data_IF_316486881027
#
_entry.id   IF_316486881027
#
_cell.length_a   1.000
_cell.length_b   1.000
_cell.length_c   1.000
_cell.angle_alpha   90.00
_cell.angle_beta   90.00
_cell.angle_gamma   90.00
#
_symmetry.space_group_name_H-M   'P 1'
#
loop_
_entity.id
_entity.type
_entity.pdbx_description
1 polymer ?
#
# COMPACT_ATOMS: atom_id res chain seq x y z
N UNK A 1 20.24 -24.02 -17.06
CA UNK A 1 18.73 -23.70 -16.65
C UNK A 1 18.57 -22.13 -16.02
N UNK A 2 17.94 -21.47 -16.32
CA UNK A 2 18.17 -20.01 -15.39
C UNK A 2 17.03 -20.16 -14.62
N UNK A 3 17.68 -20.17 -13.18
CA UNK A 3 16.82 -20.49 -11.82
C UNK A 3 15.93 -19.33 -11.62
N UNK A 4 15.92 -18.22 -12.39
CA UNK A 4 15.41 -16.90 -11.42
C UNK A 4 14.74 -16.03 -12.12
N UNK A 5 13.70 -15.39 -11.68
CA UNK A 5 12.82 -14.16 -12.59
C UNK A 5 13.73 -13.17 -12.77
N UNK A 6 14.00 -12.51 -13.65
CA UNK A 6 14.06 -10.74 -13.20
C UNK A 6 12.83 -10.20 -12.62
N UNK A 7 12.78 -9.43 -12.09
CA UNK A 7 14.35 -8.33 -11.74
C UNK A 7 14.97 -9.12 -10.49
N UNK A 8 16.01 -7.98 -10.13
CA UNK A 8 16.98 -8.35 -8.95
C UNK A 8 16.03 -8.58 -7.33
N UNK A 9 16.33 -8.69 -6.75
CA UNK A 9 15.71 -9.05 -5.97
C UNK A 9 15.14 -7.09 -5.13
N UNK A 10 16.34 -6.32 -5.35
CA UNK A 10 16.07 -4.96 -4.80
C UNK A 10 15.10 -4.30 -5.26
N UNK A 11 14.82 -4.62 -6.96
CA UNK A 11 13.61 -4.22 -7.66
C UNK A 11 12.53 -4.97 -7.82
N UNK A 12 12.49 -6.07 -7.05
CA UNK A 12 11.20 -6.57 -7.68
C UNK A 12 10.07 -6.06 -6.75
N UNK A 13 8.92 -5.92 -7.37
CA UNK A 13 7.90 -5.63 -6.46
C UNK A 13 6.78 -6.52 -5.56
N UNK A 14 7.14 -7.76 -6.01
CA UNK A 14 6.29 -8.38 -5.57
C UNK A 14 4.98 -8.71 -5.69
N UNK A 15 4.87 -8.26 -7.30
CA UNK A 15 3.08 -8.63 -7.98
C UNK A 15 2.58 -9.85 -7.77
N UNK A 16 3.25 -10.54 -7.86
CA UNK A 16 2.82 -12.13 -8.05
C UNK A 16 2.52 -12.11 -9.94
N UNK A 17 2.77 -11.16 -10.73
CA UNK A 17 2.66 -11.05 -12.37
C UNK A 17 2.91 -12.80 -13.21
N UNK A 18 4.31 -12.69 -12.41
CA UNK A 18 5.33 -13.56 -13.09
C UNK A 18 4.92 -15.51 -12.08
N UNK A 19 4.04 -15.20 -10.94
CA UNK A 19 3.30 -16.69 -10.75
C UNK A 19 1.71 -16.44 -11.56
N UNK A 20 1.71 -15.41 -11.87
CA UNK A 20 -0.10 -15.50 -12.28
C UNK A 20 -0.07 -16.13 -13.59
N UNK A 21 1.39 -15.95 -14.49
CA UNK A 21 1.11 -15.78 -15.86
C UNK A 21 1.72 -17.05 -16.67
N UNK A 22 2.53 -18.14 -15.30
CA UNK A 22 3.13 -19.27 -15.85
C UNK A 22 2.13 -20.19 -15.94
N UNK A 23 2.51 -20.74 -17.01
CA UNK A 23 1.49 -22.14 -17.85
C UNK A 23 1.74 -23.21 -17.31
N UNK A 24 2.81 -23.57 -16.62
CA UNK A 24 3.22 -24.84 -15.67
C UNK A 24 3.23 -24.75 -14.20
N UNK A 25 2.75 -23.48 -13.29
CA UNK A 25 2.73 -22.75 -12.18
C UNK A 25 3.89 -23.49 -11.43
N UNK A 26 5.01 -23.41 -11.90
CA UNK A 26 6.26 -23.42 -11.70
C UNK A 26 6.90 -22.33 -10.94
N UNK A 27 6.05 -21.32 -10.50
CA UNK A 27 6.32 -20.14 -9.59
C UNK A 27 5.87 -19.88 -8.66
N UNK A 28 6.45 -19.83 -7.42
CA UNK A 28 5.95 -19.42 -6.00
C UNK A 28 5.90 -18.26 -5.04
N UNK A 29 5.01 -17.86 -4.80
CA UNK A 29 5.82 -15.80 -4.02
C UNK A 29 6.33 -17.11 -2.71
N UNK A 30 7.47 -16.77 -2.20
CA UNK A 30 7.45 -17.36 -0.90
C UNK A 30 8.51 -16.03 0.03
N UNK A 31 8.31 -16.19 1.15
CA UNK A 31 9.05 -15.26 2.25
C UNK A 31 9.87 -14.98 2.60
N UNK A 32 11.24 -14.02 2.18
CA UNK A 32 12.60 -14.20 2.85
C UNK A 32 12.84 -13.80 4.40
N UNK A 33 13.85 -14.07 4.69
CA UNK A 33 14.26 -13.34 6.06
C UNK A 33 13.69 -12.01 6.67
N UNK A 34 13.20 -11.13 5.71
CA UNK A 34 12.56 -9.79 6.37
C UNK A 34 11.18 -10.38 5.94
N UNK A 35 10.46 -10.76 5.50
CA UNK A 35 9.00 -11.71 5.41
C UNK A 35 8.66 -10.93 3.87
N UNK A 36 9.05 -10.70 3.01
CA UNK A 36 8.42 -10.07 2.09
C UNK A 36 8.68 -11.28 1.19
N UNK A 37 7.63 -11.84 0.02
CA UNK A 37 7.32 -12.37 -0.40
C UNK A 37 8.01 -12.32 -2.21
N UNK A 38 8.61 -13.63 -2.56
CA UNK A 38 9.82 -13.46 -3.87
C UNK A 38 8.98 -14.50 -4.71
N UNK A 39 9.56 -14.34 -6.28
CA UNK A 39 9.58 -15.78 -6.86
C UNK A 39 10.30 -16.37 -6.81
N UNK A 40 10.26 -17.57 -6.37
CA UNK A 40 10.99 -19.03 -6.60
C UNK A 40 10.31 -19.89 -7.54
N UNK A 41 11.39 -20.40 -8.57
CA UNK A 41 11.09 -21.20 -9.41
C UNK A 41 11.41 -22.69 -9.57
N UNK A 42 10.30 -23.81 -9.55
CA UNK A 42 10.85 -24.67 -9.67
C UNK A 42 11.05 -25.50 -10.56
N UNK A 43 12.93 -25.90 -10.65
CA UNK A 43 13.08 -25.79 -12.05
C UNK A 43 12.68 -27.24 -12.43
N UNK A 44 12.07 -28.39 -11.84
CA UNK A 44 11.54 -29.76 -12.51
C UNK A 44 10.13 -28.98 -13.03
N UNK A 45 9.16 -28.08 -13.08
CA UNK A 45 8.14 -27.70 -13.52
C UNK A 45 8.33 -26.57 -14.90
N UNK A 46 9.10 -26.00 -14.85
CA UNK A 46 9.77 -24.84 -15.83
C UNK A 46 10.51 -25.27 -16.72
N UNK A 47 9.23 -24.93 -17.74
CA UNK A 47 9.79 -24.86 -19.48
C UNK A 47 10.85 -24.19 -19.76
N UNK A 48 11.17 -23.30 -19.57
CA UNK A 48 12.13 -22.37 -20.17
C UNK A 48 11.76 -21.57 -21.00
N UNK A 49 10.07 -20.85 -20.93
CA UNK A 49 9.24 -20.01 -21.95
C UNK A 49 9.73 -18.83 -21.61
N UNK A 50 10.47 -18.37 -20.70
CA UNK A 50 10.70 -16.95 -20.68
C UNK A 50 9.39 -15.52 -20.51
N UNK A 51 8.53 -16.50 -20.13
CA UNK A 51 7.11 -15.57 -20.16
C UNK A 51 7.18 -14.74 -19.00
N UNK A 52 7.58 -14.91 -17.72
CA UNK A 52 7.74 -14.60 -16.49
C UNK A 52 8.58 -13.06 -16.67
N UNK A 53 9.54 -13.23 -17.39
CA UNK A 53 10.60 -12.41 -17.62
C UNK A 53 10.01 -11.45 -18.88
N UNK A 54 9.55 -11.92 -19.83
CA UNK A 54 9.01 -10.91 -20.58
C UNK A 54 7.47 -10.07 -20.35
N UNK A 55 7.30 -10.26 -19.30
CA UNK A 55 5.99 -9.44 -18.62
C UNK A 55 5.95 -9.29 -17.40
N UNK A 56 7.50 -9.34 -16.84
CA UNK A 56 7.47 -8.24 -15.67
C UNK A 56 7.86 -6.87 -15.85
N UNK A 57 6.84 -6.89 -15.20
CA UNK A 57 6.13 -5.07 -15.34
C UNK A 57 7.53 -3.24 -15.19
N UNK A 58 8.85 -4.26 -14.10
CA UNK A 58 9.56 -3.34 -13.39
C UNK A 58 10.56 -3.20 -14.22
N UNK A 59 11.19 -1.87 -14.51
CA UNK A 59 11.84 -1.37 -15.59
C UNK A 59 10.91 -1.02 -17.11
N UNK A 60 9.76 -1.59 -16.89
CA UNK A 60 8.52 -1.31 -18.37
C UNK A 60 8.86 0.54 -18.21
N UNK A 61 9.19 1.19 -19.62
CA UNK A 61 8.70 2.59 -19.90
C UNK A 61 6.94 2.80 -19.69
N UNK A 62 6.40 3.82 -19.14
CA UNK A 62 5.02 4.67 -19.32
C UNK A 62 5.15 5.61 -19.83
N UNK A 63 4.55 6.20 -20.95
CA UNK A 63 4.09 7.41 -21.43
C UNK A 63 3.23 8.28 -20.33
N UNK A 64 3.39 9.41 -20.39
CA UNK A 64 3.27 10.70 -19.73
C UNK A 64 2.05 10.94 -20.35
N UNK A 65 0.94 11.20 -19.31
CA UNK A 65 -0.42 11.18 -20.19
C UNK A 65 -1.09 12.83 -18.81
N UNK A 66 -2.18 13.24 -19.88
CA UNK A 66 -2.97 13.94 -19.04
C UNK A 66 -3.88 13.74 -17.90
N UNK A 67 -3.94 14.34 -16.93
CA UNK A 67 -4.37 13.81 -15.21
C UNK A 67 -5.16 15.16 -15.54
N UNK A 68 -6.75 14.85 -14.56
CA UNK A 68 -7.58 15.42 -14.42
C UNK A 68 -7.76 15.44 -12.67
N UNK A 69 -7.56 15.99 -12.11
CA UNK A 69 -7.89 15.78 -10.49
C UNK A 69 -9.15 16.16 -9.56
N UNK A 70 -9.60 15.63 -9.04
CA UNK A 70 -11.22 15.81 -8.53
C UNK A 70 -11.41 15.01 -6.86
N UNK A 71 -11.75 16.57 -5.87
CA UNK A 71 -12.79 15.93 -4.61
C UNK A 71 -13.60 14.91 -4.80
N UNK A 72 -13.79 14.05 -4.14
CA UNK A 72 -15.27 13.03 -3.93
C UNK A 72 -15.24 12.64 -2.85
N UNK A 73 -16.36 12.66 -2.07
CA UNK A 73 -17.06 12.23 -0.89
C UNK A 73 -18.55 11.95 -0.99
N UNK A 74 -18.65 10.58 -0.81
CA UNK A 74 -19.78 9.19 -0.49
C UNK A 74 -20.99 10.65 0.04
N UNK A 75 -21.98 10.79 -0.69
CA UNK A 75 -23.39 10.86 -0.43
C UNK A 75 -23.70 10.01 1.19
N UNK A 76 -23.44 8.76 1.33
CA UNK A 76 -23.85 8.42 2.25
C UNK A 76 -22.87 8.51 3.83
N UNK A 77 -23.41 8.59 4.42
CA UNK A 77 -22.28 8.96 5.52
C UNK A 77 -21.91 7.72 6.37
N UNK A 78 -22.52 6.29 6.06
CA UNK A 78 -22.46 5.19 6.86
C UNK A 78 -21.27 4.65 5.54
N UNK A 79 -21.40 4.66 4.75
CA UNK A 79 -19.76 4.51 3.51
C UNK A 79 -18.68 5.27 3.85
N UNK A 80 -18.80 6.17 3.97
CA UNK A 80 -17.31 7.19 4.05
C UNK A 80 -17.01 6.58 5.85
N UNK A 81 -18.04 6.34 6.74
CA UNK A 81 -17.66 6.08 8.50
C UNK A 81 -17.02 4.38 7.80
N UNK A 82 -17.16 3.86 7.16
CA UNK A 82 -17.09 2.29 6.84
C UNK A 82 -15.53 2.66 5.98
N UNK A 83 -15.18 3.30 5.44
CA UNK A 83 -13.99 3.94 4.55
C UNK A 83 -13.05 4.73 4.88
N UNK A 84 -12.01 4.44 4.34
CA UNK A 84 -10.40 5.36 4.67
C UNK A 84 -10.45 6.61 4.56
N UNK A 85 -10.91 7.32 3.65
CA UNK A 85 -11.68 8.00 3.00
C UNK A 85 -12.72 8.53 2.73
N UNK A 86 -12.93 9.09 1.51
CA UNK A 86 -14.49 9.92 0.71
C UNK A 86 -15.51 8.41 0.70
N UNK A 87 -14.66 7.30 0.45
CA UNK A 87 -15.82 6.39 0.00
C UNK A 87 -15.76 5.95 -1.53
N UNK A 88 -15.13 6.35 -2.43
CA UNK A 88 -15.31 6.40 -3.78
C UNK A 88 -15.02 4.72 -3.84
N UNK A 89 -14.06 3.84 -3.63
CA UNK A 89 -14.33 2.38 -4.13
C UNK A 89 -15.31 2.30 -3.69
N UNK A 90 -16.07 2.12 -2.65
CA UNK A 90 -17.00 1.41 -2.72
C UNK A 90 -18.58 2.11 -4.32
N UNK A 91 -18.83 3.44 -4.19
CA UNK A 91 -19.38 3.71 -4.92
C UNK A 91 -19.28 3.01 -6.79
N UNK A 92 -16.98 2.99 -7.15
CA UNK A 92 -16.90 2.30 -7.87
C UNK A 92 -17.33 0.81 -7.80
N UNK A 93 -17.20 0.19 -7.06
CA UNK A 93 -17.47 -1.48 -7.16
C UNK A 93 -19.19 -1.72 -6.75
N UNK A 94 -19.78 -0.87 -6.31
CA UNK A 94 -21.76 -0.79 -7.36
C UNK A 94 -21.97 -0.21 -8.35
N UNK A 95 -21.25 0.49 -9.29
CA UNK A 95 -21.11 0.61 -10.55
C UNK A 95 -20.49 -0.72 -11.36
N UNK A 96 -19.43 -1.49 -11.07
CA UNK A 96 -19.38 -2.92 -11.10
C UNK A 96 -20.45 -3.73 -11.13
N UNK A 97 -21.05 -4.20 -9.85
CA UNK A 97 -21.84 -4.92 -9.42
C UNK A 97 -23.09 -4.75 -10.46
N UNK A 98 -23.40 -3.50 -10.63
CA UNK A 98 -24.93 -2.95 -11.49
C UNK A 98 -24.51 -3.52 -13.17
N UNK A 99 -23.31 -4.05 -13.85
CA UNK A 99 -22.93 -4.17 -14.52
C UNK A 99 -22.41 -5.93 -15.00
N UNK A 100 -22.99 -6.73 -13.66
CA UNK A 100 -22.77 -7.91 -13.54
C UNK A 100 -21.18 -8.43 -13.63
N UNK A 101 -20.10 -7.23 -12.97
CA UNK A 101 -19.17 -7.43 -13.25
C UNK A 101 -18.59 -8.05 -11.40
N UNK A 102 -17.18 -8.25 -11.47
CA UNK A 102 -16.45 -8.55 -10.07
C UNK A 102 -14.95 -7.39 -9.48
N UNK A 103 -15.48 -7.37 -8.67
CA UNK A 103 -14.71 -6.54 -7.99
C UNK A 103 -13.57 -7.24 -7.17
N UNK A 104 -12.11 -6.69 -7.53
CA UNK A 104 -11.19 -7.38 -6.53
C UNK A 104 -10.11 -5.82 -5.70
N UNK A 105 -10.25 -6.67 -4.81
CA UNK A 105 -9.51 -5.67 -3.41
C UNK A 105 -8.94 -6.58 -2.38
N UNK A 106 -7.87 -5.80 -1.48
CA UNK A 106 -7.45 -6.54 -0.57
C UNK A 106 -8.08 -6.56 0.36
N UNK A 107 -7.80 -7.51 1.36
CA UNK A 107 -8.91 -7.80 2.47
C UNK A 107 -7.89 -8.60 3.25
N UNK A 108 -8.06 -8.71 4.67
CA UNK A 108 -7.90 -9.75 5.49
C UNK A 108 -8.46 -11.20 5.36
N UNK A 109 -7.12 -12.52 5.44
CA UNK A 109 -7.78 -13.41 5.29
C UNK A 109 -7.55 -14.07 6.37
N UNK A 110 -7.33 -15.67 6.61
CA UNK A 110 -6.59 -16.74 7.66
C UNK A 110 -5.76 -15.78 7.99
N UNK A 111 -5.88 -15.79 10.20
CA UNK A 111 -4.68 -15.14 11.02
C UNK A 111 -4.33 -13.59 10.28
N UNK A 112 -5.28 -12.77 9.79
CA UNK A 112 -5.03 -11.28 8.83
C UNK A 112 -3.99 -11.41 8.05
N UNK A 113 -3.39 -12.27 7.49
CA UNK A 113 -2.88 -13.05 6.15
C UNK A 113 -3.60 -11.47 5.20
N UNK A 114 -2.85 -10.24 4.25
CA UNK A 114 -3.51 -9.98 3.48
C UNK A 114 -3.03 -10.22 1.88
N UNK A 115 -4.37 -10.86 1.30
CA UNK A 115 -4.75 -10.97 0.13
C UNK A 115 -5.44 -10.38 -0.48
N UNK A 116 -5.28 -10.19 -1.93
CA UNK A 116 -6.74 -9.92 -2.82
C UNK A 116 -7.69 -10.80 -2.98
N UNK A 117 -8.67 -10.39 -2.89
CA UNK A 117 -9.87 -11.16 -2.90
C UNK A 117 -11.03 -10.76 -4.02
N UNK A 118 -11.99 -11.92 -4.70
CA UNK A 118 -12.75 -11.05 -5.38
C UNK A 118 -13.96 -10.76 -4.63
N UNK A 119 -15.22 -9.98 -5.11
CA UNK A 119 -16.61 -9.82 -4.55
C UNK A 119 -17.78 -9.64 -5.85
N UNK A 120 -18.60 -10.56 -5.61
CA UNK A 120 -19.48 -9.97 -6.48
C UNK A 120 -20.83 -9.54 -6.44
N UNK A 121 -20.49 -9.17 -4.64
CA UNK A 121 -21.53 -8.01 -4.26
C UNK A 121 -21.50 -7.65 -3.30
N UNK A 122 -22.18 -6.64 -2.66
CA UNK A 122 -21.89 -5.75 -2.03
C UNK A 122 -21.83 -6.27 -0.17
N UNK A 123 -22.18 -7.26 0.41
CA UNK A 123 -22.11 -8.04 1.14
C UNK A 123 -20.62 -8.59 1.00
N UNK A 124 -20.10 -8.81 0.51
CA UNK A 124 -18.33 -9.44 0.24
C UNK A 124 -17.55 -8.49 0.37
N UNK A 125 -18.08 -7.31 -0.46
CA UNK A 125 -17.06 -5.69 -0.60
C UNK A 125 -16.75 -5.24 0.89
N UNK A 126 -17.64 -5.49 2.03
CA UNK A 126 -16.96 -5.02 3.67
C UNK A 126 -15.66 -5.12 3.84
N UNK A 127 -15.48 -6.58 3.50
CA UNK A 127 -14.07 -7.01 3.65
C UNK A 127 -13.04 -6.45 3.50
N UNK A 128 -13.23 -5.77 2.21
CA UNK A 128 -11.98 -4.92 1.13
C UNK A 128 -12.16 -3.31 1.57
N UNK A 129 -13.04 -2.50 1.99
CA UNK A 129 -12.94 -1.55 2.72
C UNK A 129 -12.09 -1.49 3.70
N UNK A 130 -11.70 -0.29 3.83
CA UNK A 130 -10.70 0.24 5.27
C UNK A 130 -9.22 -0.06 4.43
N UNK A 131 -8.12 0.87 4.34
CA UNK A 131 -6.79 0.77 4.37
C UNK A 131 -6.05 -0.62 4.72
N UNK A 132 -5.26 -1.74 4.42
CA UNK A 132 -4.66 -2.62 4.79
C UNK A 132 -2.64 -1.92 4.42
N UNK A 133 -1.84 -1.08 5.44
CA UNK A 133 -0.83 -0.89 5.44
C UNK A 133 -0.19 -2.35 5.69
N UNK A 134 -0.22 -3.31 4.73
CA UNK A 134 0.75 -4.71 4.71
C UNK A 134 0.52 -4.93 3.11
N UNK A 135 1.78 -5.89 2.25
CA UNK A 135 1.80 -6.36 1.19
C UNK A 135 0.40 -7.31 1.32
N UNK A 136 -0.13 -7.00 0.45
CA UNK A 136 -1.41 -8.02 -0.43
C UNK A 136 -0.20 -9.26 -1.28
N UNK A 137 -0.58 -10.69 -1.20
CA UNK A 137 -0.75 -11.46 -1.97
C UNK A 137 -1.66 -11.40 -3.11
N UNK A 138 -1.48 -10.97 -4.61
CA UNK A 138 -2.23 -10.53 -5.59
C UNK A 138 -1.93 -11.58 -6.63
N UNK A 139 -1.30 -12.79 -6.08
CA UNK A 139 -0.99 -13.25 -7.94
C UNK A 139 -2.05 -14.54 -8.31
N UNK A 140 -2.74 -14.88 -6.97
CA UNK A 140 -4.06 -15.57 -7.52
C UNK A 140 -5.02 -15.24 -8.26
N UNK A 141 -5.28 -13.32 -7.33
CA UNK A 141 -6.75 -12.58 -8.14
C UNK A 141 -5.93 -12.39 -9.43
N UNK A 142 -4.88 -11.71 -9.58
CA UNK A 142 -4.64 -11.40 -10.97
C UNK A 142 -5.09 -12.44 -12.33
N UNK A 143 -4.57 -13.65 -11.35
CA UNK A 143 -4.84 -15.20 -12.62
C UNK A 143 -6.54 -15.10 -12.70
N UNK A 144 -7.17 -15.08 -12.07
CA UNK A 144 -8.85 -15.17 -11.56
C UNK A 144 -9.21 -13.78 -12.26
N UNK A 145 -8.90 -12.91 -12.08
CA UNK A 145 -9.36 -11.70 -13.11
C UNK A 145 -9.52 -11.46 -14.33
N UNK A 146 -7.88 -11.83 -15.53
CA UNK A 146 -7.53 -12.61 -16.23
C UNK A 146 -8.25 -13.81 -16.50
N UNK A 147 -8.87 -14.70 -16.24
CA UNK A 147 -9.85 -15.70 -16.14
C UNK A 147 -11.24 -15.11 -16.56
N UNK A 148 -11.76 -14.50 -16.12
CA UNK A 148 -12.90 -13.67 -15.82
C UNK A 148 -13.11 -13.26 -17.26
N UNK A 149 -12.18 -12.04 -17.23
CA UNK A 149 -12.16 -10.51 -18.99
C UNK A 149 -11.89 -11.54 -19.90
N UNK A 150 -11.65 -12.87 -19.68
CA UNK A 150 -11.20 -13.81 -20.73
C UNK A 150 -12.59 -14.60 -21.54
N UNK A 151 -13.21 -14.70 -20.39
CA UNK A 151 -15.06 -15.24 -20.79
C UNK A 151 -15.70 -13.93 -20.58
N UNK A 152 -15.27 -12.49 -21.18
CA UNK A 152 -15.78 -11.18 -21.10
C UNK A 152 -16.57 -10.75 -19.99
N UNK A 153 -16.20 -11.27 -18.28
CA UNK A 153 -16.97 -10.80 -17.89
C UNK A 153 -15.93 -9.79 -16.68
N UNK A 154 -17.04 -8.17 -16.63
CA UNK A 154 -16.46 -7.09 -16.68
C UNK A 154 -15.37 -7.46 -15.16
N UNK A 155 -14.21 -6.46 -14.81
CA UNK A 155 -13.87 -6.94 -13.85
C UNK A 155 -12.81 -5.41 -12.88
N UNK A 156 -13.62 -5.04 -11.97
CA UNK A 156 -12.69 -4.12 -11.35
C UNK A 156 -11.74 -4.61 -10.69
N UNK A 157 -10.55 -3.80 -10.38
CA UNK A 157 -9.05 -4.34 -10.04
C UNK A 157 -8.67 -3.49 -9.17
N UNK A 158 -8.53 -3.33 -7.70
CA UNK A 158 -7.96 -1.89 -7.07
C UNK A 158 -6.58 -2.82 -6.68
N UNK A 159 -5.36 -1.78 -6.63
CA UNK A 159 -4.43 -2.53 -5.98
C UNK A 159 -3.39 -1.16 -5.92
N UNK A 160 -2.35 -1.61 -5.67
CA UNK A 160 -0.93 -0.85 -5.22
C UNK A 160 -0.60 -0.27 -7.08
N UNK A 161 0.45 0.45 -7.40
CA UNK A 161 0.60 0.70 -8.68
C UNK A 161 1.06 -0.87 -9.46
N UNK A 162 2.51 -0.98 -8.57
CA UNK A 162 3.14 -2.29 -8.96
C UNK A 162 2.08 -3.37 -9.25
N UNK A 163 1.26 -3.16 -8.70
CA UNK A 163 -0.04 -4.80 -8.77
C UNK A 163 -0.79 -4.17 -10.02
N UNK A 164 -1.38 -3.67 -10.54
CA UNK A 164 -1.80 -2.69 -10.97
C UNK A 164 -1.32 -3.30 -12.54
N UNK A 165 -0.05 -2.69 -12.39
CA UNK A 165 1.23 -2.89 -13.24
C UNK A 165 1.39 -4.52 -13.86
N UNK A 166 1.18 -4.89 -12.86
CA UNK A 166 1.32 -6.94 -12.97
C UNK A 166 0.06 -7.29 -14.05
N UNK A 167 -0.88 -6.47 -13.24
CA UNK A 167 -2.30 -7.36 -14.13
C UNK A 167 -2.39 -6.52 -15.69
N UNK A 168 -1.94 -5.70 -15.67
CA UNK A 168 -1.88 -4.95 -17.08
C UNK A 168 -0.39 -5.70 -17.84
N UNK A 169 -0.04 -6.11 -17.49
CA UNK A 169 1.34 -7.39 -18.19
C UNK A 169 0.28 -8.11 -18.33
N UNK A 170 -0.24 -8.69 -17.50
CA UNK A 170 -1.01 -10.29 -17.52
C UNK A 170 -2.31 -10.20 -19.01
N UNK A 171 -3.13 -9.40 -18.81
CA UNK A 171 -4.39 -8.91 -19.32
C UNK A 171 -3.99 -8.10 -20.80
N UNK A 172 -4.27 -8.63 -21.56
CA UNK A 172 -4.12 -7.84 -23.22
C UNK A 172 -5.23 -8.00 -24.22
N UNK A 173 -4.67 -7.08 -24.82
CA UNK A 173 -5.94 -6.39 -26.67
C UNK A 173 -7.83 -6.28 -25.86
N UNK A 174 -8.68 -6.87 -26.77
CA UNK A 174 -9.83 -6.76 -26.11
C UNK A 174 -10.17 -6.88 -24.24
N UNK A 175 -9.37 -7.72 -23.82
CA UNK A 175 -9.92 -7.90 -22.35
C UNK A 175 -9.91 -6.70 -21.25
N UNK A 176 -8.77 -5.75 -21.88
CA UNK A 176 -8.85 -4.08 -21.07
C UNK A 176 -9.82 -3.90 -21.75
N UNK A 177 -10.62 -3.68 -21.84
CA UNK A 177 -12.14 -3.17 -22.38
C UNK A 177 -12.80 -3.21 -21.08
N UNK A 178 -13.09 -4.33 -20.43
CA UNK A 178 -14.04 -5.07 -19.58
C UNK A 178 -13.09 -4.91 -18.39
N UNK A 179 -11.72 -4.11 -18.44
CA UNK A 179 -10.90 -4.35 -16.79
C UNK A 179 -11.00 -2.29 -16.36
N UNK A 180 -11.92 -2.26 -15.62
CA UNK A 180 -11.75 -1.17 -14.59
C UNK A 180 -10.31 -1.13 -13.50
N UNK A 181 -9.45 0.04 -13.78
CA UNK A 181 -8.21 -0.28 -12.96
C UNK A 181 -8.44 0.99 -12.14
N UNK A 182 -8.12 0.58 -10.23
CA UNK A 182 -8.06 1.79 -9.60
C UNK A 182 -6.81 1.25 -8.90
N UNK A 183 -5.78 2.13 -8.86
CA UNK A 183 -4.54 2.30 -7.77
C UNK A 183 -4.93 3.72 -6.71
N UNK A 184 -3.82 3.56 -5.79
CA UNK A 184 -4.13 4.22 -5.22
C UNK A 184 -2.36 5.11 -4.75
N UNK A 185 -2.42 6.65 -4.38
CA UNK A 185 -1.04 7.39 -3.64
C UNK A 185 -0.84 6.43 -2.83
N UNK A 186 0.65 5.29 -3.31
CA UNK A 186 1.33 4.59 -2.80
C UNK A 186 2.61 4.92 -1.62
N UNK A 187 2.72 5.11 -0.52
CA UNK A 187 3.95 5.20 0.71
C UNK A 187 4.91 4.28 0.47
N UNK A 188 4.38 2.90 0.02
CA UNK A 188 5.16 2.26 0.51
C UNK A 188 4.37 0.71 0.95
N UNK A 189 5.25 -0.42 1.20
CA UNK A 189 4.69 -1.43 1.40
C UNK A 189 5.39 -2.26 2.71
N UNK A 190 4.95 -2.10 4.19
CA UNK A 190 5.69 -2.90 4.84
C UNK A 190 5.82 -4.55 4.20
N UNK A 191 6.36 -5.24 5.38
CA UNK A 191 6.00 -6.57 5.33
C UNK A 191 5.62 -7.03 6.01
N UNK A 192 4.97 -8.63 5.28
CA UNK A 192 4.05 -9.45 5.79
C UNK A 192 4.21 -9.85 6.80
N UNK A 193 5.44 -10.49 6.59
CA UNK A 193 5.72 -11.14 8.29
C UNK A 193 6.23 -10.24 9.57
N UNK A 194 6.38 -9.24 8.85
CA UNK A 194 6.84 -8.30 9.92
C UNK A 194 5.09 -8.00 10.24
N UNK A 195 4.41 -7.94 10.15
CA UNK A 195 2.87 -7.45 10.47
C UNK A 195 2.62 -8.89 11.56
N UNK A 196 2.54 -10.14 10.31
CA UNK A 196 2.49 -11.23 11.42
C UNK A 196 3.18 -11.41 12.65
N UNK A 197 4.09 -11.51 12.77
CA UNK A 197 4.80 -10.91 14.02
C UNK A 197 4.31 -10.12 14.98
N UNK A 198 3.98 -8.95 14.44
CA UNK A 198 3.18 -8.30 15.33
C UNK A 198 1.97 -8.29 15.98
N UNK A 199 1.44 -8.79 15.05
CA UNK A 199 0.39 -9.85 15.26
C UNK A 199 0.17 -10.62 16.66
N UNK A 200 0.68 -11.79 16.70
CA UNK A 200 1.25 -12.91 17.29
C UNK A 200 2.21 -12.43 18.97
N UNK A 201 2.99 -11.10 18.64
CA UNK A 201 3.13 -10.30 19.98
C UNK A 201 1.93 -9.68 21.13
N UNK A 202 0.97 -9.13 20.15
CA UNK A 202 -0.04 -9.04 20.98
C UNK A 202 -1.02 -10.53 21.37
N UNK A 203 -1.14 -11.10 20.76
CA UNK A 203 -1.75 -12.43 20.93
C UNK A 203 -0.75 -12.82 22.19
N UNK A 204 0.56 -13.11 22.39
CA UNK A 204 1.00 -13.32 23.25
C UNK A 204 0.99 -12.34 24.30
N UNK A 205 0.97 -11.07 24.47
CA UNK A 205 0.85 -10.23 25.44
C UNK A 205 -0.34 -10.25 26.58
N UNK A 206 -1.45 -10.78 25.50
CA UNK A 206 -3.00 -10.57 26.10
C UNK A 206 -3.64 -12.17 26.37
N UNK A 207 -2.77 -13.26 25.50
CA UNK A 207 -3.39 -13.95 25.81
C UNK A 207 -4.59 -14.63 25.05
N UNK A 208 -4.66 -14.13 24.12
CA UNK A 208 -5.80 -14.26 23.28
C UNK A 208 -5.44 -13.86 21.97
N UNK A 209 -6.62 -14.31 20.87
CA UNK A 209 -6.19 -13.64 19.35
C UNK A 209 -6.83 -12.60 19.11
N UNK A 210 -6.08 -12.21 18.23
CA UNK A 210 -6.27 -11.10 17.27
C UNK A 210 -7.56 -10.84 15.77
N UNK A 211 -8.49 -11.40 16.04
CA UNK A 211 -9.67 -11.52 15.06
C UNK A 211 -9.96 -10.28 14.56
N UNK A 212 -9.67 -9.13 14.60
CA UNK A 212 -9.96 -7.54 13.59
C UNK A 212 -8.56 -7.28 13.83
N UNK A 213 -8.62 -6.46 12.62
CA UNK A 213 -7.30 -5.06 12.30
C UNK A 213 -7.84 -3.56 11.37
N UNK A 214 -8.10 -2.70 12.36
CA UNK A 214 -8.20 -1.63 11.15
C UNK A 214 -7.11 -0.42 11.60
N UNK A 215 -6.32 -0.40 10.57
CA UNK A 215 -5.79 0.62 10.60
C UNK A 215 -5.71 2.09 9.99
N UNK A 216 -6.80 2.06 10.09
CA UNK A 216 -7.40 3.58 9.80
C UNK A 216 -9.12 3.60 10.49
N UNK A 217 -8.85 3.54 11.65
CA UNK A 217 -10.46 3.70 12.43
C UNK A 217 -10.55 5.45 12.66
N UNK A 218 -11.78 6.08 12.93
CA UNK A 218 -12.06 7.24 12.74
C UNK A 218 -12.45 7.76 13.93
N UNK A 219 -12.46 6.94 14.84
CA UNK A 219 -12.63 7.18 16.30
C UNK A 219 -12.24 8.83 16.85
N UNK A 220 -11.40 9.04 16.49
CA UNK A 220 -10.56 10.33 16.93
C UNK A 220 -10.62 11.28 15.10
N UNK A 221 -11.30 11.06 14.65
CA UNK A 221 -11.21 11.50 13.29
C UNK A 221 -10.19 10.83 11.93
N UNK A 222 -10.84 11.15 10.90
CA UNK A 222 -10.19 11.39 9.79
C UNK A 222 -8.89 11.06 9.66
N UNK A 223 -8.24 13.02 10.04
CA UNK A 223 -7.26 13.29 9.78
C UNK A 223 -6.07 12.55 10.93
N UNK A 224 -7.11 12.26 12.36
CA UNK A 224 -6.11 11.86 13.44
C UNK A 224 -6.70 10.16 13.85
N UNK A 225 -6.29 9.48 12.71
CA UNK A 225 -6.86 8.08 12.95
C UNK A 225 -6.06 7.02 13.84
N UNK A 226 -6.82 6.16 14.61
CA UNK A 226 -6.21 5.32 14.97
C UNK A 226 -6.13 4.17 14.61
N UNK A 227 -5.13 2.80 14.70
CA UNK A 227 -5.17 1.10 14.67
C UNK A 227 -5.36 0.74 15.66
N UNK A 228 -6.72 0.02 15.13
CA UNK A 228 -7.54 -0.92 16.51
C UNK A 228 -7.24 -2.44 16.38
N UNK A 229 -6.71 -3.23 17.21
CA UNK A 229 -6.24 -4.49 17.22
C UNK A 229 -7.98 -4.69 17.89
N UNK A 230 -8.58 -5.57 17.66
CA UNK A 230 -9.40 -6.24 18.21
C UNK A 230 -9.57 -7.75 18.70
N UNK A 231 -9.62 -8.17 20.52
CA UNK A 231 -9.43 -9.59 20.58
C UNK A 231 -10.56 -10.49 20.58
N UNK A 232 -10.44 -11.96 20.95
CA UNK A 232 -11.32 -12.62 21.22
C UNK A 232 -12.91 -12.20 21.65
N UNK A 233 -12.64 -11.60 22.92
CA UNK A 233 -13.60 -11.45 23.75
C UNK A 233 -14.26 -9.89 23.56
N UNK A 234 -13.63 -9.48 22.57
CA UNK A 234 -14.21 -8.06 21.89
C UNK A 234 -13.26 -7.06 22.89
N UNK A 235 -12.44 -7.16 23.29
CA UNK A 235 -11.51 -6.42 24.13
C UNK A 235 -11.02 -5.49 22.80
N UNK A 236 -10.71 -3.89 22.91
CA UNK A 236 -10.39 -3.54 21.57
C UNK A 236 -9.00 -2.70 22.27
N UNK A 237 -7.75 -2.59 21.42
CA UNK A 237 -6.25 -2.23 21.52
C UNK A 237 -5.91 -1.40 20.53
N UNK A 238 -6.09 0.17 20.79
CA UNK A 238 -5.73 1.22 20.29
C UNK A 238 -4.78 1.85 20.51
N UNK A 239 -4.14 2.80 18.91
CA UNK A 239 -2.88 3.58 19.04
C UNK A 239 -3.21 4.84 18.12
N UNK A 240 -2.98 5.48 18.36
CA UNK A 240 -2.78 6.74 17.17
C UNK A 240 -1.18 6.30 16.53
N UNK A 241 -1.20 7.04 15.29
CA UNK A 241 -0.26 7.14 14.37
C UNK A 241 1.69 7.57 14.98
N UNK A 242 1.22 7.71 15.99
CA UNK A 242 2.56 8.32 17.18
C UNK A 242 2.91 7.39 17.99
N UNK A 243 2.04 6.45 18.89
CA UNK A 243 2.26 5.63 19.76
C UNK A 243 1.99 4.08 19.04
N UNK A 244 0.38 3.66 18.79
CA UNK A 244 1.04 2.53 17.67
C UNK A 244 1.85 1.78 17.32
N UNK A 245 2.70 1.02 17.75
CA UNK A 245 4.01 0.36 17.33
C UNK A 245 4.57 0.10 16.17
N UNK A 246 3.38 -0.71 15.48
CA UNK A 246 3.52 -0.91 13.93
C UNK A 246 3.21 -0.04 13.05
N UNK A 247 2.51 0.93 13.29
CA UNK A 247 2.09 1.70 12.37
C UNK A 247 2.84 3.32 12.27
N UNK A 248 3.69 3.50 13.48
CA UNK A 248 4.86 4.65 14.00
C UNK A 248 6.12 3.78 12.65
N UNK A 249 6.17 2.88 12.87
CA UNK A 249 7.04 2.49 13.08
C UNK A 249 7.04 2.06 10.89
N UNK A 250 6.06 1.79 10.16
CA UNK A 250 5.53 1.81 8.72
C UNK A 250 5.69 3.63 9.02
N UNK A 251 4.73 4.07 8.75
CA UNK A 251 4.80 6.13 8.37
C UNK A 251 6.47 6.55 8.66
N UNK A 252 7.13 5.80 9.65
CA UNK A 252 9.14 6.08 9.63
C UNK A 252 9.35 5.48 8.78
N UNK A 253 9.13 4.38 7.81
CA UNK A 253 9.78 3.77 6.80
C UNK A 253 10.68 2.69 7.49
N UNK A 254 10.25 2.34 8.26
CA UNK A 254 11.16 1.23 8.72
C UNK A 254 11.57 -0.06 8.30
N UNK A 255 10.46 -0.88 7.75
CA UNK A 255 10.39 -2.17 7.51
C UNK A 255 9.23 -1.76 6.18
N UNK A 256 9.63 -0.95 5.08
CA UNK A 256 9.01 -1.09 3.50
C UNK A 256 9.95 -2.45 2.56
N UNK A 257 8.95 -2.37 2.01
CA UNK A 257 9.91 -3.26 1.03
C UNK A 257 11.13 -2.80 0.17
N UNK A 258 12.52 -3.09 -0.37
CA UNK A 258 13.31 -2.72 -0.88
C UNK A 258 13.23 -1.72 -2.36
N UNK A 259 12.42 -2.38 -2.81
CA UNK A 259 12.21 -1.77 -3.98
C UNK A 259 10.93 -0.80 -3.85
N UNK A 260 10.37 -0.06 -2.59
CA UNK A 260 9.37 0.76 -2.88
C UNK A 260 10.51 2.42 -2.72
N UNK A 261 11.82 1.78 -1.78
CA UNK A 261 12.72 2.86 -2.30
C UNK A 261 13.40 3.48 -3.94
N UNK A 262 13.07 2.96 -4.81
CA UNK A 262 13.34 3.27 -5.79
C UNK A 262 12.01 2.63 -7.02
N UNK A 263 11.20 2.84 -6.32
CA UNK A 263 9.97 2.73 -6.96
C UNK A 263 10.40 3.70 -8.49
N UNK A 264 9.87 2.24 -9.37
CA UNK A 264 9.62 2.84 -10.85
C UNK A 264 8.49 2.87 -11.13
N UNK A 265 7.20 2.86 -10.45
CA UNK A 265 6.14 3.46 -10.63
C UNK A 265 5.49 4.93 -10.36
N UNK A 266 6.32 5.23 -9.66
CA UNK A 266 6.35 6.54 -9.12
C UNK A 266 7.06 7.57 -10.42
N UNK A 267 6.21 7.71 -11.23
CA UNK A 267 6.33 9.61 -12.22
C UNK A 267 5.78 10.20 -12.53
N UNK A 268 5.97 10.86 -10.98
CA UNK A 268 5.13 12.03 -11.14
C UNK A 268 3.59 11.88 -11.19
N UNK A 269 2.27 12.62 -11.64
CA UNK A 269 1.12 12.15 -11.55
C UNK A 269 0.53 11.03 -12.71
N UNK A 270 1.62 10.50 -12.85
CA UNK A 270 1.32 9.78 -14.19
C UNK A 270 1.37 7.89 -13.53
N UNK A 271 -0.07 8.07 -13.65
CA UNK A 271 -0.38 6.15 -13.32
C UNK A 271 -1.25 5.75 -14.48
N UNK A 272 -0.53 4.04 -14.53
CA UNK A 272 -0.84 3.22 -15.71
C UNK A 272 -2.81 2.82 -15.53
N UNK A 273 -3.37 2.57 -14.28
CA UNK A 273 -4.42 2.15 -13.60
C UNK A 273 -5.59 3.56 -14.08
N UNK A 274 -6.70 3.39 -14.85
CA UNK A 274 -7.87 4.15 -15.18
C UNK A 274 -8.06 5.12 -14.06
N UNK A 275 -7.87 5.02 -12.90
CA UNK A 275 -8.56 5.75 -11.63
C UNK A 275 -6.91 5.76 -10.56
N UNK A 276 -6.97 6.81 -10.10
CA UNK A 276 -5.76 7.02 -9.20
C UNK A 276 -6.74 7.41 -7.58
N UNK A 277 -6.66 6.57 -6.53
CA UNK A 277 -7.64 7.41 -5.44
C UNK A 277 -6.35 7.68 -4.25
N UNK A 278 -6.74 8.73 -3.69
CA UNK A 278 -6.05 9.12 -2.30
C UNK A 278 -6.56 9.41 -1.10
N UNK A 279 -5.93 10.05 -0.19
CA UNK A 279 -6.77 10.42 0.65
C UNK A 279 -6.35 12.09 0.30
N UNK A 280 -7.41 13.37 0.33
CA UNK A 280 -7.51 14.72 -0.03
C UNK A 280 -6.78 15.47 1.31
N UNK A 281 -5.30 15.35 1.48
CA UNK A 281 -5.07 16.02 2.30
C UNK A 281 -4.67 17.13 2.15
N UNK A 282 -4.58 18.22 3.29
CA UNK A 282 -4.49 19.64 2.75
C UNK A 282 -6.23 19.99 2.49
N UNK A 283 -7.48 19.25 2.86
CA UNK A 283 -8.76 19.65 2.84
C UNK A 283 -8.84 20.97 3.40
N UNK A 284 -8.66 21.33 4.91
CA UNK A 284 -9.00 22.54 5.50
C UNK A 284 -8.09 24.07 4.74
N UNK A 285 -7.17 23.20 3.87
CA UNK A 285 -6.40 24.74 3.02
C UNK A 285 -7.16 24.79 2.02
N UNK A 286 -7.46 23.80 0.86
CA UNK A 286 -7.79 23.71 -0.40
C UNK A 286 -9.61 23.73 -1.02
N UNK A 287 -10.23 23.15 -0.11
CA UNK A 287 -11.52 23.15 0.10
C UNK A 287 -12.15 23.01 1.73
N UNK A 288 -12.10 24.30 2.40
CA UNK A 288 -12.13 23.94 3.91
C UNK A 288 -13.63 23.98 4.20
N UNK A 289 -14.45 24.11 3.11
CA UNK A 289 -16.03 24.26 3.51
C UNK A 289 -16.45 23.02 3.35
N UNK A 290 -16.20 21.81 2.97
CA UNK A 290 -16.07 20.45 2.60
C UNK A 290 -15.43 19.32 3.57
N UNK A 291 -14.47 20.40 4.39
CA UNK A 291 -13.65 19.01 5.76
C UNK A 291 -14.31 19.39 6.64
N UNK A 292 -15.25 17.98 6.82
CA UNK A 292 -16.13 17.70 8.35
C UNK A 292 -15.28 16.47 9.13
N UNK A 293 -13.63 16.51 8.93
CA UNK A 293 -12.99 15.34 9.22
C UNK A 293 -13.66 13.81 9.23
N UNK A 294 -14.55 14.00 8.39
CA UNK A 294 -15.13 12.14 8.36
C UNK A 294 -14.71 11.59 7.10
N UNK A 295 -13.67 12.09 6.30
CA UNK A 295 -13.07 11.63 4.84
C UNK A 295 -13.16 12.51 3.78
N UNK A 296 -12.30 12.60 3.21
CA UNK A 296 -12.12 13.38 1.61
C UNK A 296 -11.61 12.45 0.47
N UNK A 297 -11.62 12.12 -0.34
CA UNK A 297 -10.71 11.76 -1.20
C UNK A 297 -10.17 12.40 -2.51
N UNK A 298 -9.27 12.17 -2.59
CA UNK A 298 -8.37 12.89 -4.07
C UNK A 298 -8.82 11.83 -4.83
N UNK A 299 -9.45 12.01 -6.32
CA UNK A 299 -9.14 11.57 -7.42
C UNK A 299 -8.80 11.79 -8.70
N UNK A 300 -7.98 11.16 -9.09
CA UNK A 300 -7.09 11.08 -10.36
C UNK A 300 -7.75 10.46 -11.46
N UNK A 301 -7.81 11.23 -12.54
CA UNK A 301 -8.22 10.67 -13.87
C UNK A 301 -7.95 10.37 -14.73
N UNK A 302 -7.06 8.70 -15.27
CA UNK A 302 -5.47 8.89 -16.01
C UNK A 302 -6.54 8.29 -17.39
N UNK A 303 -7.60 8.49 -17.46
CA UNK A 303 -7.98 7.32 -18.77
C UNK A 303 -9.58 8.12 -19.40
N UNK A 304 -10.28 7.92 -20.14
CA UNK A 304 -11.34 7.78 -20.40
C UNK A 304 -12.13 7.36 -20.37
N UNK A 305 -11.81 5.77 -19.94
CA UNK A 305 -12.74 4.40 -19.11
C UNK A 305 -12.67 5.03 -17.77
N UNK A 306 -11.74 5.59 -16.99
CA UNK A 306 -11.81 6.13 -15.44
C UNK A 306 -12.78 7.49 -15.49
N UNK A 307 -12.86 7.82 -16.58
CA UNK A 307 -13.69 9.66 -16.79
C UNK A 307 -14.91 8.67 -16.38
N UNK A 308 -15.66 8.12 -17.53
CA UNK A 308 -16.57 7.59 -17.43
C UNK A 308 -16.97 6.77 -16.08
N UNK A 309 -16.43 5.73 -15.82
CA UNK A 309 -16.93 4.91 -14.37
C UNK A 309 -16.96 5.96 -13.24
N UNK A 310 -15.97 7.12 -13.11
CA UNK A 310 -16.37 8.50 -12.18
C UNK A 310 -17.54 9.19 -12.40
N UNK A 311 -18.18 9.32 -13.22
CA UNK A 311 -19.35 10.27 -13.91
C UNK A 311 -20.63 9.04 -13.64
N UNK A 312 -20.38 7.90 -13.62
CA UNK A 312 -21.18 7.00 -13.12
C UNK A 312 -21.83 6.82 -11.85
N UNK A 313 -20.17 6.93 -11.22
CA UNK A 313 -20.25 7.30 -9.79
C UNK A 313 -20.83 7.99 -8.73
N UNK A 314 -20.93 9.58 -9.83
CA UNK A 314 -21.55 10.74 -9.33
C UNK A 314 -22.89 10.72 -8.63
N UNK A 315 -23.62 9.77 -8.70
CA UNK A 315 -25.28 9.13 -8.51
C UNK A 315 -24.70 9.20 -6.89
N UNK A 316 -23.93 8.52 -6.90
CA UNK A 316 -23.36 8.22 -4.80
C UNK A 316 -22.54 9.20 -4.64
N UNK A 317 -21.52 10.08 -5.26
CA UNK A 317 -20.72 11.05 -4.94
C UNK A 317 -21.29 12.14 -4.97
N UNK A 318 -20.89 13.26 -4.46
CA UNK A 318 -20.37 14.81 -4.68
C UNK A 318 -19.09 14.31 -4.84
N UNK A 319 -18.84 15.21 -5.98
CA UNK A 319 -17.30 15.36 -7.19
C UNK A 319 -17.05 16.73 -7.32
N UNK A 320 -15.78 17.65 -6.98
CA UNK A 320 -15.94 18.64 -7.34
C UNK A 320 -14.39 18.92 -7.70
N UNK A 321 -13.90 19.48 -9.09
CA UNK A 321 -12.57 19.70 -9.50
C UNK A 321 -11.52 20.47 -8.85
N UNK A 322 -10.39 19.60 -8.73
CA UNK A 322 -9.12 20.16 -7.68
C UNK A 322 -8.27 20.54 -8.50
N UNK A 323 -7.34 21.19 -8.06
CA UNK A 323 -5.70 21.66 -9.62
C UNK A 323 -4.99 20.87 -8.93
N UNK A 324 -3.70 20.64 -9.97
CA UNK A 324 -3.25 19.61 -9.80
C UNK A 324 -1.90 19.50 -8.98
N UNK A 325 -1.42 20.94 -9.05
CA UNK A 325 -0.28 21.71 -8.25
C UNK A 325 -0.32 21.91 -7.04
N UNK A 326 -1.62 22.08 -6.47
CA UNK A 326 -1.84 22.02 -4.91
C UNK A 326 -1.54 20.56 -4.56
N UNK A 327 -2.02 19.51 -5.44
CA UNK A 327 -2.52 18.41 -4.97
C UNK A 327 -1.12 17.27 -4.51
N UNK A 328 0.95 18.01 -4.98
CA UNK A 328 1.92 17.78 -4.93
C UNK A 328 2.44 18.45 -3.53
N UNK A 329 1.59 19.26 -3.22
CA UNK A 329 2.03 19.60 -2.02
C UNK A 329 1.78 19.08 -0.97
N UNK A 330 0.41 18.49 -0.44
CA UNK A 330 0.16 17.81 0.12
C UNK A 330 0.24 15.95 0.07
N UNK A 331 0.24 15.96 -0.92
CA UNK A 331 0.58 14.15 -1.39
C UNK A 331 1.79 13.81 -2.34
N UNK A 332 3.16 13.79 -0.91
CA UNK A 332 4.45 14.18 -1.41
C UNK A 332 4.92 12.58 -2.06
N UNK A 333 3.85 11.58 -1.98
CA UNK A 333 4.31 10.38 -2.39
C UNK A 333 3.50 10.10 -3.40
N UNK A 334 2.95 11.23 -4.68
CA UNK A 334 2.94 11.16 -5.84
C UNK A 334 4.15 11.48 -6.75
N UNK A 335 4.82 11.94 -6.27
CA UNK A 335 6.58 12.33 -6.97
C UNK A 335 7.34 11.62 -6.43
N UNK A 336 7.14 11.66 -5.33
CA UNK A 336 8.41 11.24 -4.35
C UNK A 336 8.32 9.50 -4.07
N UNK A 337 9.49 8.93 -4.00
CA UNK A 337 9.50 7.65 -3.31
C UNK A 337 10.10 7.76 -1.97
N UNK A 338 9.37 6.37 -1.22
CA UNK A 338 9.82 6.52 -0.05
C UNK A 338 11.18 6.59 0.68
N UNK A 339 11.94 7.28 1.57
CA UNK A 339 13.27 7.10 1.63
C UNK A 339 13.63 6.15 2.60
N UNK A 340 14.35 4.96 2.70
CA UNK A 340 14.42 3.79 3.43
C UNK A 340 14.72 4.63 4.80
N UNK A 341 14.89 4.18 6.23
CA UNK A 341 15.09 4.63 7.35
C UNK A 341 16.35 3.97 7.79
N UNK A 342 17.36 5.18 8.15
CA UNK A 342 18.48 4.82 8.22
C UNK A 342 19.17 3.66 9.36
N UNK A 343 17.81 3.06 10.35
CA UNK A 343 17.92 1.99 11.31
C UNK A 343 17.01 0.97 11.05
N UNK A 344 17.09 1.06 9.54
CA UNK A 344 16.49 -0.48 9.09
C UNK A 344 16.74 -1.53 8.79
N UNK A 345 18.64 -1.55 8.65
CA UNK A 345 19.11 -2.96 8.80
C UNK A 345 19.29 -2.90 10.03
N UNK A 346 19.48 -2.55 10.99
CA UNK A 346 19.37 -2.70 12.43
C UNK A 346 17.99 -2.92 13.26
N UNK A 347 16.57 -3.12 12.95
CA UNK A 347 15.81 -3.55 12.84
C UNK A 347 15.45 -4.79 12.33
N UNK A 348 16.17 -4.78 11.39
CA UNK A 348 15.65 -6.36 10.95
C UNK A 348 16.75 -7.62 11.35
N UNK A 349 18.22 -6.70 11.88
CA UNK A 349 18.99 -7.34 13.07
C UNK A 349 18.22 -8.21 14.12
N UNK A 350 17.49 -7.07 14.36
CA UNK A 350 16.04 -7.28 15.82
C UNK A 350 15.59 -8.46 15.43
N UNK A 351 14.69 -7.94 14.60
CA UNK A 351 13.40 -8.40 14.11
C UNK A 351 13.79 -10.31 13.81
N UNK A 352 15.13 -10.52 13.26
CA UNK A 352 15.78 -11.89 12.82
C UNK A 352 15.59 -12.47 14.37
N UNK A 353 16.47 -11.90 15.59
CA UNK A 353 16.44 -12.40 16.75
C UNK A 353 15.28 -12.84 17.69
N UNK A 354 14.39 -11.69 17.98
CA UNK A 354 13.23 -11.68 18.37
C UNK A 354 11.87 -11.57 18.29
N UNK A 355 11.54 -11.69 16.29
CA UNK A 355 10.29 -11.03 15.98
C UNK A 355 9.74 -10.24 16.17
N UNK A 356 8.77 -9.44 16.55
CA UNK A 356 8.45 -8.06 16.55
C UNK A 356 8.35 -7.53 17.95
N UNK A 357 8.69 -6.89 18.23
CA UNK A 357 8.87 -6.00 19.76
C UNK A 357 8.24 -4.84 19.52
N UNK A 358 7.09 -4.19 20.07
CA UNK A 358 7.03 -2.79 20.25
C UNK A 358 7.47 -1.69 20.83
N UNK A 359 8.36 -2.65 22.34
CA UNK A 359 8.74 -1.38 22.72
C UNK A 359 10.10 -1.27 22.38
N UNK A 360 10.65 -2.49 21.62
CA UNK A 360 12.33 -1.99 21.37
C UNK A 360 12.18 -0.89 20.00
N UNK A 361 11.06 -1.28 18.96
CA UNK A 361 11.00 -0.61 18.02
C UNK A 361 10.29 1.22 18.38
N UNK A 362 9.74 1.67 19.33
CA UNK A 362 9.58 2.86 19.95
C UNK A 362 10.82 3.16 20.34
N UNK A 363 11.58 2.71 21.51
CA UNK A 363 12.48 2.86 21.83
C UNK A 363 13.72 2.94 20.38
N UNK A 364 13.86 2.43 19.24
CA UNK A 364 14.94 2.64 18.28
C UNK A 364 14.54 3.71 17.49
N UNK A 365 13.10 4.03 17.06
CA UNK A 365 12.56 5.03 16.35
C UNK A 365 12.60 6.28 17.43
N UNK A 366 12.70 6.36 18.99
CA UNK A 366 12.92 7.51 19.53
C UNK A 366 13.77 8.66 19.04
N UNK A 367 13.43 9.95 19.03
CA UNK A 367 14.53 11.07 18.89
C UNK A 367 15.97 10.88 20.10
N UNK A 368 17.15 11.21 19.03
CA UNK A 368 18.00 11.05 19.77
C UNK A 368 17.92 11.77 21.23
N UNK A 369 18.52 11.64 22.41
CA UNK A 369 18.42 11.82 23.77
C UNK A 369 19.66 13.35 23.62
N UNK A 370 19.35 13.79 24.72
CA UNK A 370 20.21 15.46 24.67
C UNK A 370 21.87 14.88 24.29
N UNK A 371 22.16 14.22 25.49
CA UNK A 371 23.74 13.60 25.12
C UNK A 371 24.09 13.18 23.80
N UNK A 372 23.02 12.67 23.12
CA UNK A 372 23.72 12.34 22.16
C UNK A 372 23.42 12.92 20.73
N UNK A 373 22.43 14.05 20.80
CA UNK A 373 22.80 15.22 19.76
C UNK A 373 23.31 16.37 20.19
N UNK A 374 24.20 16.24 21.26
CA UNK A 374 25.18 16.83 21.57
C UNK A 374 26.53 16.16 21.20
N UNK A 375 26.82 15.06 20.87
CA UNK A 375 27.77 13.89 20.85
C UNK A 375 28.11 14.19 19.09
N UNK A 376 26.40 13.98 18.12
CA UNK A 376 26.62 14.29 16.90
C UNK A 376 26.89 15.98 16.65
N UNK A 377 26.42 16.61 16.97
CA UNK A 377 26.87 17.73 16.98
C UNK A 377 28.68 17.98 17.20
N UNK A 378 29.07 17.08 18.02
CA UNK A 378 30.50 17.24 18.15
C UNK A 378 31.35 16.74 17.00
N UNK A 379 30.42 15.40 17.04
CA UNK A 379 31.24 14.76 15.59
C UNK A 379 31.21 14.85 14.26
N UNK A 380 30.04 16.43 13.72
CA UNK A 380 30.54 17.00 12.57
C UNK A 380 30.96 18.27 12.74
N UNK A 381 31.70 18.66 13.98
CA UNK A 381 32.64 19.75 13.78
C UNK A 381 33.95 19.94 13.08
N UNK A 382 34.29 20.94 11.82
CA UNK A 382 35.58 20.66 11.36
C UNK A 382 36.64 20.59 12.16
N UNK A 383 37.64 19.67 11.90
CA UNK A 383 38.74 19.25 12.73
C UNK A 383 39.27 20.22 13.48
N UNK A 384 39.57 21.84 13.07
CA UNK A 384 39.89 23.23 13.46
C UNK A 384 39.26 23.09 15.01
N UNK A 385 37.91 23.30 14.75
CA UNK A 385 36.70 23.38 15.73
C UNK A 385 37.02 22.32 17.31
N UNK A 386 37.30 21.12 17.08
CA UNK A 386 37.55 20.37 17.88
C UNK A 386 38.35 20.44 18.62
N UNK A 387 40.05 20.82 17.93
CA UNK A 387 41.29 21.09 18.80
C UNK A 387 40.62 22.66 19.95
N UNK A 388 40.13 23.35 19.08
CA UNK A 388 39.93 24.44 19.98
C UNK A 388 39.11 24.27 21.37
N UNK A 389 38.06 23.01 21.04
CA UNK A 389 37.14 22.68 22.59
C UNK A 389 38.21 21.71 23.09
N UNK A 390 38.99 21.30 22.89
CA UNK A 390 39.81 20.54 23.70
C UNK A 390 40.73 20.96 24.44
N UNK A 391 41.30 22.18 23.50
CA UNK A 391 42.24 22.81 24.44
C UNK A 391 41.58 23.91 25.67
N UNK A 392 40.57 24.27 25.81
CA UNK A 392 39.43 25.01 26.65
C UNK A 392 38.85 23.89 27.74
N UNK A 393 38.64 22.59 27.73
CA UNK A 393 38.38 21.66 28.67
C UNK A 393 39.88 21.10 29.68
N UNK A 394 40.74 21.16 28.87
CA UNK A 394 42.09 20.57 29.51
C UNK A 394 42.83 21.90 30.36
N UNK A 395 42.19 22.61 31.52
CA UNK A 395 42.69 23.80 32.14
C UNK A 395 41.57 23.73 33.33
#
# INVERSE_FOLDING_TARGET
MRQTVRPIKAECTGCGACASICPKNAITMQPDAEGFCYPVVDPALCISCDLCEKRCPVGAAHEAHSVQAFGAQHKDAAVRAASSSGGVFTALARGMFARGGVVFGAAFGDRLHVEHIGAMDESELAGMRGSKYVQSDAADAIANAAALLSRGIPVLFSGTPCQIDGLLARVRGKEREKLLTVDFVCHGVPSPGVFASYIESLERAHGQRVVAYAFRDKRLGWKNFSAVATLEDGTQLSGTQTDEPFLYGFLQNLYLRPSCTQCSQLRGAHHLADLTIADLWGAQDVCPERDDDTGLSLVMVNTQKGRQALREAERELTVFPMRTDTLLRYNPSLEQTATAHPKRQRFFAMYAKHGFDGERVMKLLAPPGRAERIARRIAHLPAGALRRARALIGH
#
